data_IF_810413066761
#
_entry.id   IF_810413066761
#
_cell.length_a   1.000
_cell.length_b   1.000
_cell.length_c   1.000
_cell.angle_alpha   90.00
_cell.angle_beta   90.00
_cell.angle_gamma   90.00
#
_symmetry.space_group_name_H-M   'P 1'
#
loop_
_entity.id
_entity.type
_entity.pdbx_description
1 polymer ?
#
# COMPACT_ATOMS: atom_id res chain seq x y z
N UNK A 1 9.75 15.69 -10.68
CA UNK A 1 8.54 16.57 -10.32
C UNK A 1 9.07 16.48 -8.79
N UNK A 2 8.21 17.78 -8.35
CA UNK A 2 7.98 18.79 -6.85
C UNK A 2 7.44 18.15 -6.19
N UNK A 3 7.47 18.39 -4.73
CA UNK A 3 6.47 17.51 -3.77
C UNK A 3 5.54 18.38 -3.66
N UNK A 4 4.63 19.40 -4.27
CA UNK A 4 3.31 19.73 -4.06
C UNK A 4 2.99 19.03 -5.73
N UNK A 5 3.27 18.89 -6.34
CA UNK A 5 2.84 18.14 -7.97
C UNK A 5 2.36 16.38 -6.99
N UNK A 6 3.05 16.11 -6.63
CA UNK A 6 3.79 14.96 -5.77
C UNK A 6 2.51 14.53 -4.80
N UNK A 7 2.25 15.60 -4.08
CA UNK A 7 1.19 15.41 -2.94
C UNK A 7 -0.25 15.81 -3.59
N UNK A 8 -0.65 16.24 -4.88
CA UNK A 8 -1.92 16.30 -5.83
C UNK A 8 -1.83 15.11 -6.80
N UNK A 9 -1.06 14.35 -6.59
CA UNK A 9 -1.33 13.47 -7.82
C UNK A 9 -1.27 12.23 -6.58
N UNK A 10 -0.93 12.06 -5.56
CA UNK A 10 -1.72 11.15 -4.22
C UNK A 10 -2.83 11.46 -3.59
N UNK A 11 -3.71 12.42 -3.62
CA UNK A 11 -4.85 12.80 -3.23
C UNK A 11 -5.52 12.54 -4.82
N UNK A 12 -5.12 12.62 -5.62
CA UNK A 12 -6.40 12.53 -7.31
C UNK A 12 -6.09 10.65 -7.05
N UNK A 13 -5.58 10.39 -6.96
CA UNK A 13 -5.69 8.27 -6.96
C UNK A 13 -6.17 7.82 -5.91
N UNK A 14 -6.09 8.53 -4.48
CA UNK A 14 -6.43 7.63 -2.95
C UNK A 14 -6.79 8.84 -2.57
N UNK A 15 -8.03 9.88 -2.55
CA UNK A 15 -8.47 11.11 -1.99
C UNK A 15 -9.42 10.58 -0.33
N UNK A 16 -9.31 9.25 0.14
CA UNK A 16 -10.11 8.66 1.00
C UNK A 16 -8.04 8.76 2.21
N UNK A 17 -6.93 9.22 2.11
CA UNK A 17 -5.81 8.96 2.52
C UNK A 17 -5.13 10.63 3.01
N UNK A 18 -5.16 10.97 4.43
CA UNK A 18 -4.83 11.68 4.90
C UNK A 18 -3.31 11.82 4.58
N UNK A 19 -2.79 12.89 3.65
CA UNK A 19 -1.71 12.44 3.00
C UNK A 19 -0.34 13.83 3.85
N UNK A 20 0.77 13.02 4.11
CA UNK A 20 2.28 13.70 4.85
C UNK A 20 3.39 13.69 3.80
N UNK A 21 3.89 14.85 3.64
CA UNK A 21 4.72 14.28 2.72
C UNK A 21 6.15 14.94 3.43
N UNK A 22 7.09 14.02 3.13
CA UNK A 22 8.54 14.40 4.23
C UNK A 22 9.33 14.61 3.25
N UNK A 23 9.88 15.98 4.08
CA UNK A 23 11.29 16.62 3.50
C UNK A 23 12.30 15.72 4.09
N UNK A 24 13.12 14.90 2.40
CA UNK A 24 14.36 14.87 2.75
C UNK A 24 15.66 16.16 2.80
N UNK A 25 16.17 16.43 3.14
CA UNK A 25 17.23 17.56 2.63
C UNK A 25 18.43 17.17 2.26
N UNK A 26 18.65 15.39 2.69
CA UNK A 26 19.73 14.68 2.13
C UNK A 26 19.83 14.62 0.89
N UNK A 27 19.02 14.42 -0.04
CA UNK A 27 19.22 14.17 -1.47
C UNK A 27 20.34 14.80 -2.18
N UNK A 28 21.20 14.38 -3.11
CA UNK A 28 22.07 15.05 -4.15
C UNK A 28 21.28 15.04 -5.24
N UNK A 29 21.46 16.42 -5.86
CA UNK A 29 21.12 16.71 -7.27
C UNK A 29 20.83 15.84 -8.27
N UNK A 30 21.56 14.38 -8.50
CA UNK A 30 21.33 13.61 -9.19
C UNK A 30 20.41 12.71 -9.46
N UNK A 31 19.72 12.58 -8.01
CA UNK A 31 18.67 11.76 -7.58
C UNK A 31 17.19 12.53 -7.18
N UNK A 32 16.39 11.86 -7.79
CA UNK A 32 14.96 12.35 -6.90
C UNK A 32 14.56 11.68 -6.28
N UNK A 33 14.37 11.89 -4.80
CA UNK A 33 13.72 10.81 -4.17
C UNK A 33 12.59 11.60 -3.21
N UNK A 34 11.21 11.83 -3.48
CA UNK A 34 9.76 12.11 -2.47
C UNK A 34 9.49 11.01 -1.85
N UNK A 35 8.89 10.73 -0.64
CA UNK A 35 8.10 10.38 0.19
C UNK A 35 6.91 10.30 0.70
N UNK A 36 6.17 9.94 1.03
CA UNK A 36 4.64 10.51 1.86
C UNK A 36 4.14 9.42 2.84
N UNK A 37 3.22 9.74 3.95
CA UNK A 37 3.17 8.62 4.67
C UNK A 37 1.20 9.18 4.26
N UNK A 38 0.72 8.33 4.24
CA UNK A 38 -1.15 8.63 3.92
C UNK A 38 -1.64 7.56 4.91
N UNK A 39 -2.80 7.86 5.40
CA UNK A 39 -3.46 7.79 6.60
C UNK A 39 -4.66 7.67 6.44
N UNK A 40 -5.89 6.35 6.74
CA UNK A 40 -7.18 6.49 6.12
C UNK A 40 -7.41 6.01 7.61
N UNK A 41 -8.40 6.81 8.08
CA UNK A 41 -9.31 6.96 10.05
C UNK A 41 -10.73 6.46 9.45
N UNK A 42 -11.63 6.48 9.96
CA UNK A 42 -12.81 6.44 10.51
C UNK A 42 -13.51 6.83 11.74
N UNK A 43 -13.58 7.95 11.67
CA UNK A 43 -13.48 9.11 13.43
C UNK A 43 -12.63 8.91 13.97
N UNK A 44 -12.42 8.16 15.26
CA UNK A 44 -11.06 8.47 15.57
C UNK A 44 -10.39 6.93 15.57
N UNK A 45 -10.60 6.12 14.41
CA UNK A 45 -10.09 5.11 14.21
C UNK A 45 -9.04 5.03 13.05
N UNK A 46 -7.73 4.50 13.08
CA UNK A 46 -6.80 4.58 12.10
C UNK A 46 -7.29 3.02 11.35
N UNK A 47 -7.67 3.32 10.13
CA UNK A 47 -8.49 2.01 9.09
C UNK A 47 -6.99 1.32 8.66
N UNK A 48 -6.22 2.40 7.66
CA UNK A 48 -5.04 1.86 6.77
C UNK A 48 -3.77 2.49 7.21
N UNK A 49 -2.67 2.29 6.89
CA UNK A 49 -1.62 3.43 6.58
C UNK A 49 -0.89 2.91 5.41
N UNK A 50 -0.81 3.92 4.34
CA UNK A 50 0.49 3.90 3.33
C UNK A 50 1.73 4.57 3.47
N UNK A 51 2.81 4.08 2.93
CA UNK A 51 3.92 4.36 3.03
C UNK A 51 4.27 4.50 1.29
N UNK A 52 4.39 5.56 0.75
CA UNK A 52 4.58 5.75 -0.87
C UNK A 52 5.97 6.51 -1.30
N UNK A 53 7.19 5.97 -2.07
CA UNK A 53 8.38 6.41 -2.22
C UNK A 53 8.13 6.33 -3.41
N UNK A 54 8.96 7.85 -4.07
CA UNK A 54 8.86 7.97 -5.75
C UNK A 54 10.51 8.13 -5.93
N UNK A 55 11.22 7.24 -6.72
CA UNK A 55 12.74 7.23 -7.15
C UNK A 55 12.58 7.65 -7.98
N UNK A 56 13.91 8.57 -8.60
CA UNK A 56 13.77 9.37 -10.14
C UNK A 56 15.17 8.73 -10.64
N UNK A 57 16.06 7.97 -11.00
CA UNK A 57 17.47 7.89 -11.27
C UNK A 57 17.47 7.69 -12.89
N UNK A 58 18.49 8.93 -13.26
CA UNK A 58 18.52 8.33 -15.27
C UNK A 58 17.37 8.85 -15.83
N UNK A 59 16.28 9.42 -15.16
CA UNK A 59 15.12 9.72 -16.55
C UNK A 59 14.35 8.30 -15.75
N UNK A 60 14.51 7.17 -15.14
CA UNK A 60 13.86 6.44 -15.17
C UNK A 60 12.94 6.21 -13.64
N UNK A 61 11.62 6.48 -13.36
CA UNK A 61 11.07 6.41 -12.11
C UNK A 61 10.25 5.36 -11.91
N UNK A 62 10.29 5.42 -10.23
CA UNK A 62 9.66 3.84 -9.86
C UNK A 62 9.30 4.61 -9.01
N UNK A 63 7.97 3.67 -8.74
CA UNK A 63 7.36 4.00 -7.12
C UNK A 63 7.07 2.63 -6.45
N UNK A 64 7.75 2.70 -4.77
CA UNK A 64 7.53 2.01 -3.95
C UNK A 64 6.10 2.11 -2.99
N UNK A 65 5.40 1.53 -3.01
CA UNK A 65 4.12 1.78 -2.05
C UNK A 65 4.24 0.38 -0.92
N UNK A 66 4.23 0.97 -0.08
CA UNK A 66 3.90 0.06 1.16
C UNK A 66 2.56 0.12 2.14
N UNK A 67 1.92 -1.06 2.21
CA UNK A 67 0.69 -0.78 3.15
C UNK A 67 1.17 -1.39 4.96
N UNK A 68 0.37 -1.04 5.40
CA UNK A 68 0.35 -1.73 6.83
C UNK A 68 -1.19 -1.02 7.48
N UNK A 69 -1.85 -1.85 8.66
CA UNK A 69 -3.15 -2.00 9.08
C UNK A 69 -3.10 -1.06 9.98
N UNK A 70 -3.23 -0.97 11.19
CA UNK A 70 -3.51 0.12 12.68
C UNK A 70 -2.36 0.08 13.29
N UNK A 71 -1.66 0.96 12.68
CA UNK A 71 -0.51 1.47 13.48
C UNK A 71 0.75 1.98 12.31
N UNK A 72 0.95 3.41 13.19
CA UNK A 72 2.41 3.77 12.39
C UNK A 72 3.76 3.51 12.85
N UNK A 73 3.72 2.21 13.58
CA UNK A 73 5.02 1.32 13.80
C UNK A 73 4.31 -0.01 13.44
N UNK A 74 3.29 -0.62 13.00
CA UNK A 74 2.55 -1.85 12.56
C UNK A 74 4.04 -2.36 11.27
N UNK A 75 4.26 -3.29 11.11
CA UNK A 75 5.06 -3.84 10.63
C UNK A 75 4.48 -3.78 8.85
N UNK A 76 5.14 -3.64 7.97
CA UNK A 76 4.60 -3.58 6.41
C UNK A 76 4.10 -4.76 5.95
N UNK A 77 2.48 -4.90 5.90
CA UNK A 77 2.86 -6.25 5.50
C UNK A 77 2.59 -6.48 4.02
N UNK A 78 2.45 -5.29 3.17
CA UNK A 78 2.96 -5.77 1.45
C UNK A 78 3.83 -4.70 0.93
N UNK A 79 4.29 -5.15 0.21
CA UNK A 79 4.81 -3.75 -0.82
C UNK A 79 5.00 -3.71 -2.04
N UNK A 80 4.66 -3.06 -2.76
CA UNK A 80 4.45 -2.92 -4.12
C UNK A 80 5.47 -2.01 -5.05
N UNK A 81 6.12 -2.71 -6.04
CA UNK A 81 6.53 -1.28 -7.17
C UNK A 81 5.99 -1.79 -8.73
N UNK A 82 5.98 -0.23 -9.00
CA UNK A 82 5.72 -0.31 -10.56
C UNK A 82 6.17 1.26 -10.77
N UNK A 83 6.66 1.96 -12.18
CA UNK A 83 6.82 3.00 -12.52
C UNK A 83 5.40 3.97 -12.54
N UNK A 84 3.91 3.61 -12.49
CA UNK A 84 2.95 4.01 -12.38
C UNK A 84 2.56 3.61 -11.00
N UNK A 85 2.61 4.62 -10.09
CA UNK A 85 1.52 4.91 -8.99
C UNK A 85 0.41 4.25 -8.98
N UNK A 86 -0.25 4.60 -9.89
CA UNK A 86 -1.71 3.16 -9.73
C UNK A 86 -1.55 2.41 -9.99
N UNK A 87 -0.28 1.56 -10.52
CA UNK A 87 0.12 0.26 -10.96
C UNK A 87 0.37 -0.13 -9.43
N UNK A 88 1.56 0.63 -9.10
CA UNK A 88 1.90 0.08 -7.77
C UNK A 88 0.64 0.04 -6.64
N UNK A 89 -0.14 1.03 -6.38
CA UNK A 89 -1.29 0.67 -5.33
C UNK A 89 -2.41 -0.45 -6.01
N UNK A 90 -2.24 -0.89 -7.22
CA UNK A 90 -3.03 -2.02 -7.55
C UNK A 90 -2.37 -3.34 -7.13
N UNK A 91 -1.02 -3.23 -7.48
CA UNK A 91 -0.17 -4.46 -7.12
C UNK A 91 -0.73 -4.79 -5.69
N UNK A 92 -0.74 -3.92 -4.84
CA UNK A 92 -1.25 -3.95 -2.79
C UNK A 92 -2.80 -4.65 -3.02
N UNK A 93 -3.39 -3.94 -3.62
CA UNK A 93 -4.80 -4.36 -3.92
C UNK A 93 -5.07 -5.70 -4.36
N UNK A 94 -4.41 -6.37 -5.32
CA UNK A 94 -4.35 -7.61 -5.99
C UNK A 94 -3.72 -8.56 -5.10
N UNK A 95 -2.77 -7.56 -4.29
CA UNK A 95 -2.17 -9.16 -3.04
C UNK A 95 -3.39 -9.41 -2.23
N UNK A 96 -3.72 -8.08 -1.70
CA UNK A 96 -4.81 -8.10 -0.14
C UNK A 96 -5.85 -9.53 -0.86
N UNK A 97 -6.52 -9.07 -2.33
CA UNK A 97 -7.56 -9.84 -2.43
C UNK A 97 -6.69 -11.37 -2.67
N UNK A 98 -6.01 -11.86 -3.40
CA UNK A 98 -5.60 -13.19 -3.32
C UNK A 98 -5.13 -13.09 -2.14
N UNK A 99 -4.89 -12.97 -0.56
CA UNK A 99 -4.65 -13.44 0.41
C UNK A 99 -6.21 -13.27 0.82
N UNK A 100 -7.11 -12.98 0.90
CA UNK A 100 -8.47 -12.80 1.27
C UNK A 100 -9.28 -14.10 0.53
N UNK A 101 -9.03 -14.50 -0.90
CA UNK A 101 -9.67 -15.60 -1.99
C UNK A 101 -8.85 -16.73 -1.17
N UNK A 102 -7.29 -16.91 -0.86
CA UNK A 102 -6.42 -18.07 -0.05
C UNK A 102 -7.47 -18.37 1.53
N UNK A 103 -7.25 -17.31 2.06
CA UNK A 103 -8.18 -18.03 3.51
C UNK A 103 -9.53 -18.17 3.44
N UNK A 104 -10.32 -17.98 2.34
CA UNK A 104 -11.65 -18.34 2.16
C UNK A 104 -11.83 -19.47 1.77
N UNK A 105 -10.28 -19.64 0.63
CA UNK A 105 -10.64 -21.06 0.40
C UNK A 105 -9.88 -22.36 1.96
N UNK A 106 -9.39 -21.90 2.51
CA UNK A 106 -8.92 -22.56 3.72
C UNK A 106 -9.76 -22.63 5.34
N UNK A 107 -11.05 -21.71 5.31
CA UNK A 107 -12.17 -21.64 6.36
C UNK A 107 -13.28 -22.64 5.47
N UNK A 108 -13.60 -22.53 4.07
CA UNK A 108 -14.26 -23.45 3.42
C UNK A 108 -13.56 -25.50 3.12
N UNK A 109 -12.45 -25.70 3.65
CA UNK A 109 -12.03 -26.71 3.77
C UNK A 109 -12.27 -27.06 4.90
N UNK A 110 -11.75 -26.21 6.14
CA UNK A 110 -12.55 -26.73 7.75
C UNK A 110 -13.47 -27.02 7.55
N UNK A 111 -14.60 -26.01 7.16
CA UNK A 111 -16.00 -26.10 6.98
C UNK A 111 -16.51 -27.67 6.68
N UNK A 112 -15.66 -27.94 5.83
CA UNK A 112 -16.11 -29.03 4.80
C UNK A 112 -15.41 -30.30 5.73
N UNK A 113 -14.51 -30.09 6.04
CA UNK A 113 -13.68 -31.03 7.36
C UNK A 113 -14.89 -31.09 8.58
N UNK A 114 -15.45 -30.29 8.93
CA UNK A 114 -16.21 -30.54 10.53
C UNK A 114 -17.55 -31.40 10.06
N UNK A 115 -17.80 -31.49 8.69
CA UNK A 115 -18.94 -32.34 8.50
C UNK A 115 -18.35 -33.56 8.19
N UNK A 116 -19.44 -34.77 9.39
CA UNK A 116 -18.92 -36.02 9.55
C UNK A 116 -18.79 -36.91 7.96
N UNK A 117 -18.34 -37.36 7.41
CA UNK A 117 -18.96 -38.29 6.27
C UNK A 117 -19.59 -38.75 6.93
N UNK A 118 -20.70 -38.63 6.65
CA UNK A 118 -22.17 -39.89 6.80
C UNK A 118 -21.96 -40.55 5.64
N UNK A 119 -21.77 -41.91 5.84
CA UNK A 119 -21.63 -43.53 4.95
C UNK A 119 -20.42 -43.40 4.05
N UNK A 120 -19.39 -44.65 4.33
CA UNK A 120 -19.11 -45.24 3.73
C UNK A 120 -18.30 -46.38 4.71
#
# INVERSE_FOLDING_TARGET
MNSTEFRKQLIKIMPGYTWTIHRNSYIPTTYSYLEATGIQSSGFNRLSTLYVIRRETDNVVEYEVKSAGYGRASPWLSTSRDPSLARALRGLQDHYEQKATMYSGHARALKIGRKRKEGG
#
